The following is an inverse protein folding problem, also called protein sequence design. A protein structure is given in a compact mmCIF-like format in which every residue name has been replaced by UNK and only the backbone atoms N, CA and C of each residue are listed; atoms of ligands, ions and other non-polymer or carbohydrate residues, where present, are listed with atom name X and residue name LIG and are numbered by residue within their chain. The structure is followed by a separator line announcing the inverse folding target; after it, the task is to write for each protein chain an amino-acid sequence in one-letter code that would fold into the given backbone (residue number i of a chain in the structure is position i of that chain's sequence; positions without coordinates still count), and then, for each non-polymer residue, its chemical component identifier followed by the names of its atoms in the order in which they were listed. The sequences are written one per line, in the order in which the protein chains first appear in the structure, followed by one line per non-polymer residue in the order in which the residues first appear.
data_IF_737990735099
#
_entry.id   IF_737990735099
#
_cell.length_a   1.000
_cell.length_b   1.000
_cell.length_c   1.000
_cell.angle_alpha   90.00
_cell.angle_beta   90.00
_cell.angle_gamma   90.00
#
_symmetry.space_group_name_H-M   'P 1'
#
loop_
_entity.id
_entity.type
_entity.pdbx_description
1 polymer ?
#
# COMPACT_ATOMS: atom_id res chain seq x y z
N UNK A 1 32.51 19.27 -6.05
CA UNK A 1 31.96 18.95 -4.74
C UNK A 1 30.88 18.86 -4.34
N UNK A 2 30.17 20.33 -4.41
CA UNK A 2 28.72 20.76 -4.25
C UNK A 2 27.77 20.44 -5.28
N UNK A 3 27.76 19.74 -6.55
CA UNK A 3 27.29 19.29 -7.52
C UNK A 3 26.73 17.74 -7.33
N UNK A 4 27.73 16.96 -6.94
CA UNK A 4 27.33 16.09 -6.38
C UNK A 4 26.22 15.33 -4.98
N UNK A 5 26.79 16.25 -4.17
CA UNK A 5 25.62 16.54 -2.90
C UNK A 5 24.42 16.56 -3.93
N UNK A 6 24.25 17.87 -4.32
CA UNK A 6 22.78 17.97 -4.82
C UNK A 6 22.36 16.86 -6.00
N UNK A 7 22.53 16.37 -6.43
CA UNK A 7 22.75 15.05 -6.90
C UNK A 7 22.23 14.16 -6.43
N UNK A 8 22.53 13.30 -5.51
CA UNK A 8 22.61 12.54 -3.99
C UNK A 8 21.45 12.96 -4.02
N UNK A 9 21.11 14.17 -2.97
CA UNK A 9 19.91 14.52 -2.49
C UNK A 9 18.72 14.26 -3.20
N UNK A 10 18.61 14.94 -4.57
CA UNK A 10 17.45 14.83 -5.45
C UNK A 10 17.21 12.98 -5.86
N UNK A 11 18.35 12.68 -5.55
CA UNK A 11 18.23 10.77 -6.11
C UNK A 11 17.17 10.42 -4.68
N UNK A 12 17.59 10.64 -3.68
CA UNK A 12 17.42 10.19 -2.00
C UNK A 12 15.58 10.42 -2.09
N UNK A 13 15.87 11.43 -2.09
CA UNK A 13 14.30 12.59 -2.65
C UNK A 13 13.18 11.95 -3.63
N UNK A 14 13.57 11.90 -4.69
CA UNK A 14 12.75 10.75 -5.49
C UNK A 14 12.54 9.24 -4.82
N UNK A 15 13.40 8.38 -4.64
CA UNK A 15 13.79 7.44 -3.94
C UNK A 15 12.47 7.70 -2.56
N UNK A 16 12.27 8.10 -1.74
CA UNK A 16 11.75 8.25 -1.10
C UNK A 16 10.41 8.66 -1.38
N UNK A 17 9.80 9.93 -1.98
CA UNK A 17 8.57 9.83 -2.68
C UNK A 17 7.91 8.57 -3.28
N UNK A 18 8.64 7.77 -4.01
CA UNK A 18 8.24 6.50 -4.91
C UNK A 18 8.40 5.43 -4.06
N UNK A 19 9.40 5.69 -2.88
CA UNK A 19 8.78 4.25 -1.60
C UNK A 19 7.49 4.99 -0.77
N UNK A 20 7.52 5.82 -0.77
CA UNK A 20 6.07 6.46 0.41
C UNK A 20 4.56 6.31 -0.84
N UNK A 21 4.79 6.52 -1.99
CA UNK A 21 3.72 6.55 -3.23
C UNK A 21 4.23 4.46 -3.57
N UNK A 22 4.32 4.03 -3.59
CA UNK A 22 4.44 2.98 -3.50
C UNK A 22 3.44 2.07 -3.32
N UNK A 23 2.00 1.58 -4.38
CA UNK A 23 0.95 1.55 -3.96
C UNK A 23 0.98 -0.07 -3.55
N UNK A 24 0.53 0.11 -2.01
CA UNK A 24 0.10 -1.05 -1.20
C UNK A 24 -0.89 -1.48 -1.58
N UNK A 25 -1.00 -2.64 -2.07
CA UNK A 25 -2.35 -3.34 -2.73
C UNK A 25 -2.71 -4.12 -1.35
N UNK A 26 -3.75 -3.48 -0.85
CA UNK A 26 -4.38 -4.01 0.37
C UNK A 26 -5.95 -4.79 -0.34
N UNK A 27 -6.35 -5.83 1.02
CA UNK A 27 -8.05 -6.75 0.31
C UNK A 27 -9.06 -5.72 1.51
N UNK A 28 -9.98 -4.87 0.34
CA UNK A 28 -10.68 -4.29 1.25
C UNK A 28 -12.35 -5.21 1.29
N UNK A 29 -12.92 -5.21 2.34
CA UNK A 29 -14.61 -5.78 2.53
C UNK A 29 -15.23 -4.68 3.13
N UNK A 30 -15.69 -3.99 1.30
CA UNK A 30 -17.31 -2.64 1.99
C UNK A 30 -17.85 -2.71 2.68
N UNK A 31 -18.64 -3.91 3.05
CA UNK A 31 -19.30 -4.17 3.61
C UNK A 31 -19.05 -4.28 5.01
N UNK A 32 -17.89 -4.66 5.59
CA UNK A 32 -17.66 -4.48 7.49
C UNK A 32 -16.38 -2.98 7.34
N UNK A 33 -16.38 -2.40 6.08
CA UNK A 33 -15.47 -1.20 5.67
C UNK A 33 -13.94 -1.53 6.49
N UNK A 34 -13.71 -3.15 6.56
CA UNK A 34 -12.21 -3.80 7.19
C UNK A 34 -11.33 -3.55 5.80
N UNK A 35 -10.35 -3.26 6.17
CA UNK A 35 -8.87 -3.41 5.12
C UNK A 35 -7.92 -4.59 5.83
N UNK A 36 -7.12 -5.31 4.69
CA UNK A 36 -6.41 -6.56 5.34
C UNK A 36 -5.60 -6.30 4.24
N UNK A 37 -4.26 -6.37 5.03
CA UNK A 37 -3.00 -6.31 4.13
C UNK A 37 -2.91 -8.01 3.20
N UNK A 38 -2.65 -8.60 3.96
CA UNK A 38 -2.45 -10.41 3.59
C UNK A 38 -3.88 -10.72 3.10
N UNK A 39 -3.28 -11.52 1.73
CA UNK A 39 -4.51 -12.29 1.17
C UNK A 39 -5.49 -13.30 1.96
N UNK A 40 -4.83 -14.12 2.58
CA UNK A 40 -4.87 -14.90 3.85
C UNK A 40 -5.60 -14.83 4.79
N UNK A 41 -5.85 -13.44 5.53
CA UNK A 41 -7.30 -12.57 6.79
C UNK A 41 -8.00 -12.08 5.77
N UNK A 42 -7.62 -11.47 4.44
CA UNK A 42 -9.03 -11.53 3.93
C UNK A 42 -9.72 -12.78 3.34
N UNK A 43 -9.25 -13.94 3.21
CA UNK A 43 -9.60 -15.14 2.79
C UNK A 43 -10.81 -15.79 4.29
N UNK A 44 -9.81 -16.01 5.42
CA UNK A 44 -10.64 -16.27 6.50
C UNK A 44 -12.37 -15.40 6.39
N UNK A 45 -11.58 -14.11 6.42
CA UNK A 45 -12.66 -13.00 6.51
C UNK A 45 -14.12 -13.51 5.55
N UNK A 46 -13.94 -13.78 4.16
CA UNK A 46 -14.68 -13.99 3.99
C UNK A 46 -15.40 -15.37 3.68
N UNK A 47 -14.61 -16.14 4.28
CA UNK A 47 -14.85 -17.84 4.71
C UNK A 47 -16.19 -17.69 6.25
N UNK A 48 -15.66 -16.84 6.83
CA UNK A 48 -16.86 -16.91 8.19
C UNK A 48 -18.01 -15.58 8.01
N UNK A 49 -17.66 -14.74 7.82
CA UNK A 49 -18.89 -13.36 7.20
C UNK A 49 -19.39 -13.80 5.92
N UNK A 50 -19.25 -14.44 4.91
CA UNK A 50 -19.73 -14.88 3.82
C UNK A 50 -19.64 -13.53 3.06
N UNK A 51 -18.92 -12.28 3.13
CA UNK A 51 -18.35 -10.77 2.69
C UNK A 51 -17.72 -11.06 1.36
N UNK A 52 -17.68 -10.27 0.52
CA UNK A 52 -17.18 -10.50 -0.78
C UNK A 52 -15.89 -9.33 0.29
N UNK A 53 -14.68 -9.57 -0.85
CA UNK A 53 -13.48 -9.04 -0.49
C UNK A 53 -12.98 -8.43 -1.84
N UNK A 54 -12.37 -7.35 -2.32
CA UNK A 54 -11.56 -6.88 -3.20
C UNK A 54 -10.56 -6.48 -3.53
N UNK A 55 -9.20 -6.51 -4.09
CA UNK A 55 -8.15 -6.15 -3.71
C UNK A 55 -8.23 -4.86 -4.35
N UNK A 56 -7.76 -3.71 -3.53
CA UNK A 56 -7.21 -2.39 -3.96
C UNK A 56 -5.88 -1.49 -3.86
N UNK A 57 -5.98 -0.98 -4.76
CA UNK A 57 -4.72 0.27 -4.35
C UNK A 57 -5.01 1.04 -3.18
N UNK A 58 -4.06 1.21 -2.26
CA UNK A 58 -4.39 1.96 -1.34
C UNK A 58 -3.11 3.11 -1.10
N UNK A 59 -3.82 4.06 -1.41
CA UNK A 59 -2.91 5.34 -1.23
C UNK A 59 -2.33 5.52 0.14
N UNK A 60 -1.30 5.30 0.48
CA UNK A 60 -0.53 5.51 1.88
C UNK A 60 -0.26 6.95 1.19
N UNK A 61 -0.91 8.05 1.81
CA UNK A 61 -0.59 9.43 2.15
C UNK A 61 -0.24 9.60 3.09
#
# INVERSE_FOLDING_TARGET
MQEIERFMQIFITKIHVYLIVSEELAWKCFRCNLTFREEDVAKIHREISKHSVSKVKVLVV
#
